data_IF_766217307717
#
_entry.id   IF_766217307717
#
_cell.length_a   1.000
_cell.length_b   1.000
_cell.length_c   1.000
_cell.angle_alpha   90.00
_cell.angle_beta   90.00
_cell.angle_gamma   90.00
#
_symmetry.space_group_name_H-M   'P 1'
#
loop_
_entity.id
_entity.type
_entity.pdbx_description
1 polymer ?
#
# COMPACT_ATOMS: atom_id res chain seq x y z
N UNK A 1 -6.84 -22.88 13.42
CA UNK A 1 -6.77 -23.30 14.82
C UNK A 1 -7.32 -24.91 14.81
N UNK A 2 -8.67 -24.97 14.83
CA UNK A 2 -9.00 -26.11 14.96
C UNK A 2 -8.39 -27.25 14.62
N UNK A 3 -7.95 -27.08 13.18
CA UNK A 3 -7.12 -28.30 12.23
C UNK A 3 -5.97 -28.60 13.33
N UNK A 4 -5.25 -27.68 13.60
CA UNK A 4 -3.76 -28.01 14.21
C UNK A 4 -3.83 -28.14 15.92
N UNK A 5 -4.83 -27.70 16.63
CA UNK A 5 -4.94 -27.66 18.34
C UNK A 5 -5.85 -28.22 18.56
N UNK A 6 -7.15 -28.26 17.94
CA UNK A 6 -8.76 -29.16 18.15
C UNK A 6 -9.29 -27.93 18.50
N UNK A 7 -8.76 -26.64 19.50
CA UNK A 7 -9.30 -25.36 19.42
C UNK A 7 -10.69 -24.39 18.91
N UNK A 8 -11.20 -24.40 19.49
CA UNK A 8 -12.51 -23.59 18.66
C UNK A 8 -12.78 -22.42 18.91
N UNK A 9 -12.52 -21.29 18.21
CA UNK A 9 -12.19 -19.96 17.94
C UNK A 9 -12.95 -19.03 16.69
N UNK A 10 -13.53 -17.82 17.18
CA UNK A 10 -14.37 -16.69 16.32
C UNK A 10 -12.90 -15.82 16.07
N UNK A 11 -13.30 -15.48 14.83
CA UNK A 11 -12.09 -14.15 14.49
C UNK A 11 -11.57 -13.26 15.42
N UNK A 12 -12.83 -12.62 15.97
CA UNK A 12 -12.57 -11.89 16.99
C UNK A 12 -12.03 -12.42 18.20
N UNK A 13 -11.92 -13.04 18.62
CA UNK A 13 -11.66 -13.81 19.89
C UNK A 13 -10.04 -14.29 19.81
N UNK A 14 -9.54 -14.42 18.50
CA UNK A 14 -8.67 -15.01 18.02
C UNK A 14 -7.67 -13.75 17.70
N UNK A 15 -8.18 -12.59 17.15
CA UNK A 15 -7.43 -12.01 16.20
C UNK A 15 -8.13 -10.58 16.34
N UNK A 16 -9.00 -10.14 16.88
CA UNK A 16 -9.30 -9.09 16.87
C UNK A 16 -9.23 -7.80 17.37
N UNK A 17 -9.20 -6.67 16.98
CA UNK A 17 -8.54 -4.96 17.35
C UNK A 17 -9.00 -4.62 18.60
N UNK A 18 -9.91 -5.32 19.02
CA UNK A 18 -9.82 -4.89 21.22
C UNK A 18 -8.94 -5.67 21.42
N UNK A 19 -9.27 -6.91 20.82
CA UNK A 19 -8.05 -8.20 21.90
C UNK A 19 -6.92 -7.81 21.57
N UNK A 20 -6.36 -7.05 20.82
CA UNK A 20 -4.84 -6.86 20.18
C UNK A 20 -4.80 -5.29 20.86
N UNK A 21 -5.40 -4.44 20.94
CA UNK A 21 -5.55 -3.36 21.80
C UNK A 21 -5.38 -3.34 23.58
N UNK A 22 -6.20 -3.94 23.93
CA UNK A 22 -6.34 -4.22 25.32
C UNK A 22 -5.81 -6.00 26.30
N UNK A 23 -5.57 -7.10 24.88
CA UNK A 23 -4.81 -7.94 26.02
C UNK A 23 -3.48 -8.09 25.39
N UNK A 24 -3.11 -8.07 24.05
CA UNK A 24 -1.78 -8.62 23.84
C UNK A 24 -1.03 -6.98 23.20
N UNK A 25 -1.75 -6.37 23.19
CA UNK A 25 -0.75 -4.70 23.08
C UNK A 25 -0.16 -4.46 22.13
N UNK A 26 -0.64 -5.30 20.47
CA UNK A 26 -0.06 -5.51 19.71
C UNK A 26 -0.63 -3.84 18.70
N UNK A 27 -2.06 -3.21 19.49
CA UNK A 27 -2.68 -2.22 18.73
C UNK A 27 -2.87 -1.44 19.53
N UNK A 28 -2.12 -0.31 19.59
CA UNK A 28 -1.43 0.97 19.74
C UNK A 28 -3.12 1.84 20.27
N UNK A 29 -3.87 1.70 19.28
CA UNK A 29 -4.90 3.08 19.00
C UNK A 29 -5.92 1.49 18.15
N UNK A 30 -6.94 1.52 19.30
CA UNK A 30 -8.56 1.38 18.95
C UNK A 30 -9.48 2.42 18.41
N UNK A 31 -9.63 2.16 17.05
CA UNK A 31 -10.85 3.61 16.72
C UNK A 31 -12.11 3.03 16.37
N UNK A 32 -12.90 3.65 16.79
CA UNK A 32 -14.59 3.31 16.67
C UNK A 32 -15.31 3.10 15.64
N UNK A 33 -14.78 3.71 14.36
CA UNK A 33 -14.76 3.84 12.61
C UNK A 33 -14.19 4.14 11.86
N UNK A 34 -13.52 4.49 10.60
CA UNK A 34 -12.77 4.89 9.63
C UNK A 34 -12.75 6.09 9.57
N UNK A 35 -13.29 6.74 10.05
CA UNK A 35 -13.09 8.26 10.17
C UNK A 35 -12.25 8.91 12.08
N UNK A 36 -12.41 7.94 13.00
CA UNK A 36 -11.63 8.16 13.85
C UNK A 36 -10.57 7.55 13.50
N UNK A 37 -10.61 6.31 13.09
CA UNK A 37 -8.82 6.01 12.69
C UNK A 37 -8.27 6.91 11.82
N UNK A 38 -8.94 7.86 10.71
CA UNK A 38 -8.28 9.21 10.05
C UNK A 38 -7.96 9.60 11.19
N UNK A 39 -8.35 10.40 12.20
CA UNK A 39 -8.34 11.27 13.58
C UNK A 39 -7.17 10.39 14.09
N UNK A 40 -7.36 9.63 14.57
CA UNK A 40 -6.65 9.07 15.72
C UNK A 40 -4.44 9.06 14.60
N UNK A 41 -4.92 8.71 13.72
CA UNK A 41 -3.48 8.67 12.07
C UNK A 41 -2.86 9.81 12.43
N UNK A 42 -3.92 11.02 12.34
CA UNK A 42 -3.55 12.51 11.80
C UNK A 42 -2.29 12.54 13.31
N UNK A 43 -3.30 12.40 14.38
CA UNK A 43 -2.66 12.79 15.76
C UNK A 43 -1.25 12.23 16.02
N UNK A 44 -1.11 11.19 15.95
CA UNK A 44 0.07 10.07 15.57
C UNK A 44 1.31 10.87 15.16
N UNK A 45 0.71 11.41 13.34
CA UNK A 45 1.09 12.14 12.62
C UNK A 45 2.20 13.14 12.98
N UNK A 46 1.57 14.00 13.49
CA UNK A 46 1.61 15.52 14.85
C UNK A 46 2.22 15.21 15.55
N UNK A 47 2.70 13.98 16.40
CA UNK A 47 3.69 13.99 17.41
C UNK A 47 5.23 13.61 17.33
N UNK A 48 5.15 12.51 15.78
CA UNK A 48 6.59 12.41 15.20
C UNK A 48 7.03 13.68 14.72
N UNK A 49 7.26 14.92 15.08
CA UNK A 49 8.00 15.76 15.08
C UNK A 49 9.00 15.64 13.31
N UNK A 50 8.37 15.11 12.25
CA UNK A 50 8.37 14.77 11.08
C UNK A 50 9.25 15.73 10.35
N UNK A 51 10.44 15.89 9.97
CA UNK A 51 11.17 16.85 8.75
C UNK A 51 11.15 15.92 7.85
N UNK A 52 10.69 16.20 6.75
CA UNK A 52 11.10 15.64 5.50
C UNK A 52 12.43 15.16 5.09
N UNK A 53 13.16 14.43 4.98
CA UNK A 53 14.30 14.25 4.12
C UNK A 53 13.66 13.77 2.23
N UNK A 54 14.58 14.12 1.38
CA UNK A 54 14.42 14.16 0.06
C UNK A 54 13.87 15.20 -0.58
N UNK A 55 13.64 15.46 -1.95
CA UNK A 55 13.56 16.73 -2.61
C UNK A 55 12.42 17.93 -2.17
N UNK A 56 12.72 19.02 -2.17
CA UNK A 56 11.65 20.18 -1.51
C UNK A 56 10.84 19.84 -2.87
N UNK A 57 9.30 20.17 -2.42
CA UNK A 57 8.35 20.62 -3.36
C UNK A 57 8.55 21.34 -4.73
N UNK A 58 8.80 20.92 -5.84
CA UNK A 58 9.40 21.28 -7.38
C UNK A 58 8.22 21.61 -8.01
N UNK A 59 6.96 21.59 -7.40
CA UNK A 59 6.15 22.94 -7.79
C UNK A 59 4.89 22.78 -7.23
N UNK A 60 4.55 24.53 -7.33
CA UNK A 60 2.81 24.17 -6.69
C UNK A 60 2.16 23.43 -6.74
N UNK A 61 1.18 22.71 -6.08
CA UNK A 61 0.25 21.93 -6.28
C UNK A 61 -0.66 21.96 -7.08
N UNK A 62 -1.28 21.07 -7.98
CA UNK A 62 -2.22 21.14 -8.80
C UNK A 62 -3.54 20.02 -8.13
N UNK A 63 -4.67 21.12 -7.89
CA UNK A 63 -5.96 20.16 -7.98
C UNK A 63 -5.47 18.92 -9.21
N UNK A 64 -5.99 17.25 -8.41
CA UNK A 64 -6.61 15.91 -9.22
C UNK A 64 -7.41 16.88 -10.30
N UNK A 65 -7.53 16.23 -11.92
CA UNK A 65 -8.43 16.04 -12.75
C UNK A 65 -9.96 15.79 -12.18
N UNK A 66 -9.97 14.68 -11.60
CA UNK A 66 -10.74 14.17 -11.06
C UNK A 66 -11.43 13.98 -9.60
N UNK A 67 -12.87 14.50 -9.65
CA UNK A 67 -13.14 15.02 -8.18
C UNK A 67 -12.80 13.79 -7.21
N UNK A 68 -12.33 14.08 -6.19
CA UNK A 68 -11.89 12.73 -5.01
C UNK A 68 -13.12 12.11 -4.46
N UNK A 69 -14.19 12.81 -3.99
CA UNK A 69 -15.53 11.89 -4.03
C UNK A 69 -15.92 10.80 -4.98
N UNK A 70 -15.87 10.67 -5.98
CA UNK A 70 -15.68 9.75 -6.75
C UNK A 70 -15.14 8.65 -6.59
N UNK A 71 -14.07 8.69 -5.43
CA UNK A 71 -13.67 7.17 -4.76
C UNK A 71 -14.39 6.56 -3.92
N UNK A 72 -15.57 7.17 -3.48
CA UNK A 72 -16.77 6.66 -2.42
C UNK A 72 -17.53 5.52 -4.12
N UNK A 73 -17.82 5.87 -5.14
CA UNK A 73 -18.07 4.81 -6.14
C UNK A 73 -16.86 3.66 -6.81
N UNK A 74 -15.85 4.69 -6.93
CA UNK A 74 -15.06 3.24 -7.36
C UNK A 74 -14.70 2.03 -6.68
N UNK A 75 -14.50 2.30 -5.44
CA UNK A 75 -13.97 1.03 -4.56
C UNK A 75 -15.43 0.72 -4.15
N UNK A 76 -15.73 -0.97 -4.54
CA UNK A 76 -16.54 -1.19 -4.19
C UNK A 76 -16.83 -2.26 -2.54
N UNK A 77 -17.74 -2.23 -2.35
CA UNK A 77 -18.54 -2.89 -1.14
C UNK A 77 -18.25 -4.51 -1.43
N UNK A 78 -18.16 -4.73 -2.42
CA UNK A 78 -18.49 -6.31 -3.38
C UNK A 78 -16.69 -6.33 -3.51
N UNK A 79 -16.31 -7.24 -2.92
CA UNK A 79 -14.87 -8.04 -2.92
C UNK A 79 -14.45 -8.58 -3.98
N UNK A 80 -15.54 -8.77 -4.61
CA UNK A 80 -15.37 -9.86 -5.50
C UNK A 80 -15.07 -9.23 -7.52
N UNK A 81 -15.63 -7.70 -7.09
CA UNK A 81 -15.57 -6.44 -7.73
C UNK A 81 -13.72 -5.92 -8.01
N UNK A 82 -12.89 -6.28 -9.26
CA UNK A 82 -11.64 -5.39 -8.77
C UNK A 82 -11.64 -4.05 -9.07
N UNK A 83 -10.81 -3.27 -8.05
CA UNK A 83 -10.65 -2.07 -8.36
C UNK A 83 -9.50 -1.77 -9.03
N UNK A 84 -9.62 -0.68 -10.30
CA UNK A 84 -8.21 -0.35 -11.10
C UNK A 84 -7.16 0.66 -10.30
N UNK A 85 -6.10 0.28 -9.66
CA UNK A 85 -5.78 1.24 -8.81
C UNK A 85 -5.34 2.78 -9.89
N UNK A 86 -5.48 3.13 -10.95
CA UNK A 86 -4.98 3.96 -11.86
C UNK A 86 -6.27 5.06 -11.38
N UNK A 87 -7.60 4.91 -11.44
CA UNK A 87 -8.50 5.73 -11.32
C UNK A 87 -8.46 6.07 -9.50
N UNK A 88 -7.88 5.37 -8.72
CA UNK A 88 -7.35 5.70 -7.35
C UNK A 88 -6.03 7.02 -7.40
N UNK A 89 -5.03 6.70 -8.41
CA UNK A 89 -4.19 7.56 -8.29
C UNK A 89 -4.50 8.55 -9.28
N UNK A 90 -5.47 8.42 -10.17
CA UNK A 90 -5.57 9.40 -10.75
C UNK A 90 -6.53 10.70 -10.33
N UNK A 91 -7.30 10.62 -8.81
CA UNK A 91 -8.00 11.55 -7.85
C UNK A 91 -7.06 11.91 -7.03
N UNK A 92 -5.78 11.23 -6.71
CA UNK A 92 -4.97 11.46 -5.50
C UNK A 92 -4.01 12.72 -6.07
N UNK A 93 -3.60 12.14 -7.45
CA UNK A 93 -1.92 12.87 -7.75
C UNK A 93 -2.17 14.36 -8.30
N UNK A 94 -0.96 15.45 -8.07
CA UNK A 94 -1.42 16.67 -8.83
C UNK A 94 -1.65 16.51 -10.20
N UNK A 95 -2.59 17.08 -10.83
CA UNK A 95 -3.10 17.18 -12.08
C UNK A 95 -3.53 16.00 -12.98
N UNK A 96 -3.79 14.62 -11.88
CA UNK A 96 -4.26 13.34 -12.43
C UNK A 96 -3.04 12.67 -13.24
N UNK A 97 -1.65 13.66 -12.57
CA UNK A 97 -0.05 13.27 -13.59
C UNK A 97 0.37 11.53 -13.36
N UNK A 98 0.83 10.68 -13.57
CA UNK A 98 1.31 9.59 -13.11
C UNK A 98 1.84 9.13 -14.26
N UNK A 99 3.41 8.70 -14.13
CA UNK A 99 4.01 8.04 -14.80
C UNK A 99 4.55 6.86 -14.33
N UNK A 100 4.02 5.59 -15.19
CA UNK A 100 3.92 4.49 -14.64
C UNK A 100 5.55 3.90 -15.07
N UNK A 101 6.24 3.25 -14.20
CA UNK A 101 7.13 2.12 -14.67
C UNK A 101 7.11 0.83 -14.58
N UNK A 102 7.79 0.42 -15.98
CA UNK A 102 7.49 -0.83 -16.39
C UNK A 102 5.92 -1.26 -16.80
N UNK A 103 5.33 -0.40 -17.44
CA UNK A 103 3.85 -0.77 -17.34
C UNK A 103 3.62 -2.78 -17.94
N UNK A 104 4.47 -2.51 -19.17
CA UNK A 104 3.84 -3.97 -19.38
C UNK A 104 4.76 -5.48 -18.76
N UNK A 105 5.54 -5.08 -17.70
CA UNK A 105 5.94 -6.00 -16.80
C UNK A 105 5.72 -5.81 -15.19
N UNK A 106 4.92 -7.50 -14.85
CA UNK A 106 4.46 -7.26 -13.41
C UNK A 106 3.16 -6.54 -13.33
N UNK A 107 2.18 -6.58 -14.22
CA UNK A 107 0.93 -5.72 -14.51
C UNK A 107 0.20 -5.83 -13.42
N UNK A 108 0.00 -6.90 -12.35
CA UNK A 108 -0.22 -6.95 -11.27
C UNK A 108 0.10 -6.11 -10.55
N UNK A 109 1.13 -5.55 -10.44
CA UNK A 109 1.45 -3.64 -9.46
C UNK A 109 1.69 -2.97 -10.55
N UNK A 110 1.18 -1.71 -10.00
CA UNK A 110 1.53 -0.66 -10.36
C UNK A 110 2.34 -0.12 -9.67
N UNK A 111 3.46 0.54 -10.22
CA UNK A 111 4.54 1.74 -9.46
C UNK A 111 4.51 2.60 -10.90
N UNK A 112 5.22 4.04 -10.13
CA UNK A 112 5.07 5.07 -10.88
C UNK A 112 5.38 6.61 -10.07
N UNK A 113 5.88 7.79 -10.73
CA UNK A 113 6.22 8.55 -10.12
C UNK A 113 5.55 9.69 -10.81
N UNK A 114 4.61 10.33 -9.71
CA UNK A 114 3.71 11.60 -9.33
C UNK A 114 4.03 12.50 -8.52
N UNK A 115 3.48 13.48 -7.96
CA UNK A 115 3.46 14.61 -6.57
C UNK A 115 2.49 14.74 -6.48
N UNK A 116 2.17 15.00 -4.75
CA UNK A 116 1.10 15.23 -4.55
C UNK A 116 1.45 16.76 -3.61
N UNK A 117 0.58 17.41 -4.25
CA UNK A 117 0.82 19.13 -3.84
C UNK A 117 1.59 19.10 -3.88
N UNK A 118 3.09 19.29 -5.05
CA UNK A 118 3.86 19.53 -5.56
C UNK A 118 5.13 18.84 -4.66
N UNK A 119 4.78 17.89 -3.98
CA UNK A 119 5.62 17.04 -3.57
C UNK A 119 6.47 15.37 -4.17
N UNK A 120 7.24 15.47 -4.82
CA UNK A 120 7.38 13.89 -5.68
C UNK A 120 7.32 13.05 -4.76
N UNK A 121 6.46 11.89 -4.97
CA UNK A 121 6.07 10.65 -4.64
C UNK A 121 6.69 9.65 -5.63
N UNK A 122 6.46 8.84 -5.08
CA UNK A 122 6.90 7.22 -5.64
C UNK A 122 5.64 6.15 -4.96
N UNK A 123 4.90 5.92 -6.26
CA UNK A 123 3.62 5.33 -5.68
C UNK A 123 3.67 3.81 -6.22
N UNK A 124 3.36 2.79 -5.35
CA UNK A 124 2.95 1.52 -5.54
C UNK A 124 1.49 1.24 -5.20
N UNK A 125 0.72 0.61 -5.92
CA UNK A 125 -0.43 -0.13 -5.74
C UNK A 125 -0.39 -1.54 -6.98
N UNK A 126 -1.36 -2.17 -5.94
CA UNK A 126 -1.80 -3.29 -6.78
C UNK A 126 -3.42 -3.49 -7.43
N UNK A 127 -3.32 -4.35 -8.66
CA UNK A 127 -4.22 -4.41 -9.01
C UNK A 127 -4.59 -6.10 -9.53
N UNK A 128 -4.32 -6.74 -8.16
CA UNK A 128 -4.66 -7.88 -7.63
C UNK A 128 -3.34 -8.61 -7.27
N UNK A 129 -3.52 -9.99 -7.06
CA UNK A 129 -2.75 -10.68 -6.30
C UNK A 129 -1.01 -10.13 -6.74
N UNK A 130 0.15 -10.33 -5.93
CA UNK A 130 2.07 -10.31 -6.01
C UNK A 130 1.53 -11.47 -6.75
N UNK A 131 2.28 -11.66 -8.04
CA UNK A 131 2.98 -12.53 -8.65
C UNK A 131 4.68 -12.07 -8.45
N UNK A 132 5.29 -13.59 -9.12
CA UNK A 132 6.56 -13.06 -9.21
C UNK A 132 7.67 -12.19 -9.48
N UNK A 133 7.17 -11.87 -11.21
CA UNK A 133 7.33 -10.33 -11.76
C UNK A 133 7.28 -9.00 -10.64
N UNK A 134 5.47 -8.97 -10.39
CA UNK A 134 5.43 -7.99 -9.65
C UNK A 134 6.00 -8.02 -8.14
N UNK A 135 6.30 -8.98 -7.60
CA UNK A 135 7.03 -8.34 -6.80
C UNK A 135 8.67 -8.23 -7.34
N UNK A 136 9.81 -8.30 -7.96
CA UNK A 136 10.43 -7.95 -9.07
C UNK A 136 10.27 -6.33 -9.68
N UNK A 137 9.21 -6.00 -10.13
CA UNK A 137 8.81 -4.90 -10.76
C UNK A 137 8.85 -3.98 -9.48
N UNK A 138 8.35 -4.04 -7.88
CA UNK A 138 7.81 -3.58 -6.52
C UNK A 138 9.20 -3.37 -5.95
N UNK A 139 10.25 -4.64 -5.92
CA UNK A 139 11.25 -4.40 -5.29
C UNK A 139 12.55 -3.71 -6.07
N UNK A 140 12.69 -3.76 -7.23
CA UNK A 140 13.28 -2.81 -8.33
C UNK A 140 12.98 -1.10 -8.35
N UNK A 141 11.79 -0.89 -8.02
CA UNK A 141 10.86 0.19 -8.11
C UNK A 141 11.45 1.24 -6.62
N UNK A 142 10.93 0.78 -5.60
CA UNK A 142 11.59 1.03 -4.48
C UNK A 142 13.06 1.18 -3.72
N UNK A 143 13.87 0.61 -4.82
CA UNK A 143 15.38 0.56 -5.03
C UNK A 143 15.76 1.55 -5.32
N UNK A 144 14.79 2.08 -6.51
CA UNK A 144 15.08 3.70 -7.56
C UNK A 144 14.50 4.53 -6.38
N UNK A 145 13.22 4.40 -5.82
CA UNK A 145 13.35 5.72 -5.01
C UNK A 145 14.10 5.74 -3.90
N UNK A 146 14.82 5.16 -3.16
CA UNK A 146 15.80 4.86 -2.08
C UNK A 146 16.58 6.12 -2.50
N UNK A 147 17.02 5.50 -4.15
CA UNK A 147 18.22 6.46 -4.31
C UNK A 147 18.18 7.61 -4.37
N UNK A 148 16.75 8.55 -4.59
CA UNK A 148 16.78 9.19 -5.35
C UNK A 148 16.10 10.01 -4.09
N UNK A 149 16.19 9.84 -2.74
CA UNK A 149 15.22 10.29 -1.51
C UNK A 149 13.78 10.82 -1.53
N UNK A 150 12.85 9.71 -2.76
CA UNK A 150 11.52 10.06 -2.90
C UNK A 150 10.86 9.50 -1.93
N UNK A 151 9.60 10.18 -1.40
CA UNK A 151 8.68 8.95 0.04
C UNK A 151 8.03 8.14 -0.84
N UNK A 152 7.47 7.06 -0.59
CA UNK A 152 7.11 6.00 -1.27
C UNK A 152 5.48 6.20 -0.60
N UNK A 153 4.53 6.00 -0.95
CA UNK A 153 2.96 5.91 -0.89
C UNK A 153 2.75 4.39 -1.32
N UNK A 154 2.02 3.52 -0.88
CA UNK A 154 1.35 2.40 -0.78
C UNK A 154 0.05 2.35 -1.04
N UNK A 155 -0.43 2.31 -1.95
CA UNK A 155 -1.81 1.70 -1.89
C UNK A 155 -2.15 0.24 -2.18
N UNK A 156 -2.96 -0.07 -1.04
CA UNK A 156 -2.83 -1.42 -0.12
C UNK A 156 -4.12 -1.85 -0.79
N UNK A 157 -4.36 -2.55 -1.71
CA UNK A 157 -5.49 -3.54 -1.39
C UNK A 157 -5.28 -4.83 -2.31
N UNK A 158 -5.04 -6.16 -0.77
CA UNK A 158 -4.37 -7.00 -1.53
C UNK A 158 -4.21 -8.22 -0.46
N UNK A 159 -4.51 -9.41 -1.06
CA UNK A 159 -5.01 -10.76 -0.53
C UNK A 159 -3.47 -11.43 0.17
N UNK A 160 -2.70 -11.02 -0.92
CA UNK A 160 -0.78 -11.47 -0.83
C UNK A 160 -0.09 -11.83 -1.86
N UNK A 161 0.76 -12.57 -1.44
CA UNK A 161 1.41 -13.05 -2.59
C UNK A 161 0.56 -14.53 -3.06
N UNK A 162 1.14 -14.72 -4.39
CA UNK A 162 0.25 -15.41 -5.21
C UNK A 162 0.74 -16.96 -4.64
N UNK A 163 0.00 -18.17 -4.00
CA UNK A 163 0.44 -19.33 -3.94
C UNK A 163 0.16 -20.53 -5.03
N UNK A 164 0.93 -21.71 -4.99
CA UNK A 164 0.84 -22.70 -5.93
C UNK A 164 1.95 -23.37 -6.63
N UNK A 165 2.14 -24.78 -7.01
CA UNK A 165 3.46 -25.06 -7.43
C UNK A 165 4.05 -24.56 -8.46
N UNK A 166 3.55 -24.01 -9.63
CA UNK A 166 4.31 -23.21 -10.60
C UNK A 166 4.41 -21.95 -10.36
N UNK A 167 4.53 -21.27 -9.18
CA UNK A 167 4.57 -20.05 -8.84
C UNK A 167 5.85 -20.23 -8.22
N UNK A 168 5.99 -21.48 -6.88
CA UNK A 168 6.79 -22.02 -6.01
C UNK A 168 8.07 -22.49 -6.86
N UNK A 169 8.08 -22.90 -8.06
CA UNK A 169 8.84 -23.17 -9.08
C UNK A 169 9.43 -21.74 -9.71
N UNK A 170 8.93 -20.92 -10.04
CA UNK A 170 9.03 -19.54 -10.47
C UNK A 170 10.02 -18.88 -9.59
N UNK A 171 9.63 -19.32 -8.37
CA UNK A 171 10.80 -18.42 -7.04
C UNK A 171 9.72 -17.55 -6.81
N UNK A 172 8.92 -17.39 -6.43
CA UNK A 172 7.85 -16.32 -5.60
C UNK A 172 8.51 -16.02 -4.18
N UNK A 173 9.25 -16.68 -3.54
CA UNK A 173 9.89 -17.25 -1.99
C UNK A 173 10.66 -16.02 -2.38
N UNK A 174 11.71 -16.21 -3.36
CA UNK A 174 12.72 -15.42 -3.92
C UNK A 174 12.53 -14.00 -4.23
N UNK A 175 11.64 -13.98 -4.93
CA UNK A 175 11.47 -12.72 -5.16
C UNK A 175 10.45 -11.96 -4.66
N UNK A 176 9.29 -12.35 -3.61
CA UNK A 176 8.51 -11.87 -2.83
C UNK A 176 9.87 -10.86 -1.31
N UNK A 177 11.38 -12.24 -1.00
CA UNK A 177 11.65 -11.77 -0.09
C UNK A 177 12.58 -10.91 -0.43
N UNK A 178 12.78 -10.32 -1.63
CA UNK A 178 13.35 -8.86 -2.22
C UNK A 178 12.48 -8.02 -2.33
N UNK A 179 11.14 -8.23 -2.41
CA UNK A 179 10.30 -7.49 -2.22
C UNK A 179 10.18 -6.62 -0.78
N UNK A 180 10.07 -7.36 0.06
CA UNK A 180 9.63 -7.47 1.69
C UNK A 180 11.38 -6.97 2.05
N UNK A 181 12.59 -7.40 1.73
CA UNK A 181 13.83 -6.71 2.06
C UNK A 181 14.26 -5.29 1.38
N UNK A 182 13.48 -5.03 0.03
CA UNK A 182 13.68 -3.36 -0.44
C UNK A 182 12.69 -2.49 0.10
N UNK A 183 11.60 -3.37 0.92
CA UNK A 183 10.59 -2.07 1.98
C UNK A 183 11.14 -1.95 3.27
N UNK A 184 11.69 -3.40 4.12
CA UNK A 184 12.15 -3.13 5.17
C UNK A 184 13.38 -2.02 5.50
N UNK A 185 14.42 -2.06 4.27
CA UNK A 185 15.45 -1.28 4.44
C UNK A 185 15.15 -0.21 3.70
N UNK A 186 13.67 0.35 3.08
CA UNK A 186 13.77 2.06 2.84
C UNK A 186 13.58 2.48 4.13
N UNK A 187 14.10 3.82 3.55
CA UNK A 187 14.67 5.08 4.74
C UNK A 187 13.85 6.07 4.91
#
# INVERSE_FOLDING_TARGET
VKMATGEESDDETLGGAAMHAEVSGLGEYLAEDEHDALRLCREVVSHLNWRKAGPPASLSGDEPLYDAEELLGIVSADLKRPVDVHDVIARVVDGSRFEEFKPRYGATMVCGWASIQGYPVGILGNNGVIYPDSAQKAAHFVQLCNQIDVPLLFLQNITGFVVGRDFERDGIIKKGSQMINAVTNSA
#
